data_IF_093016652606
#
_entry.id   IF_093016652606
#
_cell.length_a   1.000
_cell.length_b   1.000
_cell.length_c   1.000
_cell.angle_alpha   90.00
_cell.angle_beta   90.00
_cell.angle_gamma   90.00
#
_symmetry.space_group_name_H-M   'P 1'
#
loop_
_entity.id
_entity.type
_entity.pdbx_description
1 polymer ?
#
# COMPACT_ATOMS: atom_id res chain seq x y z
N UNK A 1 14.29 5.81 -8.22
CA UNK A 1 13.17 6.93 -7.68
C UNK A 1 13.04 5.87 -7.35
N UNK A 2 12.38 5.20 -5.94
CA UNK A 2 11.16 4.92 -5.47
C UNK A 2 10.07 5.31 -4.98
N UNK A 3 9.11 5.46 -6.40
CA UNK A 3 8.00 6.54 -6.03
C UNK A 3 6.76 5.60 -6.36
N UNK A 4 5.91 6.07 -5.84
CA UNK A 4 4.62 5.37 -6.20
C UNK A 4 4.32 5.63 -7.72
N UNK A 5 3.63 4.30 -8.40
CA UNK A 5 3.24 4.49 -9.65
C UNK A 5 1.77 5.29 -9.71
N UNK A 6 0.96 5.03 -8.82
CA UNK A 6 -0.35 5.36 -8.12
C UNK A 6 -0.45 5.58 -7.51
N UNK A 7 -0.38 6.94 -7.30
CA UNK A 7 -0.37 8.02 -5.96
C UNK A 7 -1.79 7.69 -4.67
N UNK A 8 -2.87 6.47 -5.10
CA UNK A 8 -3.45 6.69 -4.00
C UNK A 8 -4.38 7.77 -3.98
N UNK A 9 -4.09 8.76 -4.61
CA UNK A 9 -5.17 9.59 -5.10
C UNK A 9 -5.48 10.17 -6.40
N UNK A 10 -6.09 10.79 -6.72
CA UNK A 10 -6.51 10.97 -8.05
C UNK A 10 -6.00 12.45 -8.10
N UNK A 11 -6.59 13.20 -9.98
CA UNK A 11 -5.96 14.66 -9.80
C UNK A 11 -7.46 15.32 -9.38
N UNK A 12 -8.18 15.43 -8.42
CA UNK A 12 -8.56 16.19 -7.19
C UNK A 12 -8.36 16.21 -6.29
N UNK A 13 -7.03 15.05 -5.62
CA UNK A 13 -6.63 14.60 -4.46
C UNK A 13 -7.26 14.17 -3.61
N UNK A 14 -8.96 13.23 -3.99
CA UNK A 14 -9.04 12.50 -3.39
C UNK A 14 -8.71 11.60 -3.12
N UNK A 15 -9.00 10.14 -2.00
CA UNK A 15 -8.50 9.35 -2.32
C UNK A 15 -9.17 7.92 -3.31
N UNK A 16 -7.77 7.26 -4.06
CA UNK A 16 -8.34 6.04 -4.73
C UNK A 16 -8.41 4.62 -3.98
N UNK A 17 -9.46 4.18 -3.93
CA UNK A 17 -9.37 2.94 -3.53
C UNK A 17 -10.07 1.62 -4.31
N UNK A 18 -9.45 0.77 -3.94
CA UNK A 18 -10.06 -0.66 -4.82
C UNK A 18 -11.18 -1.01 -4.50
N UNK A 19 -12.06 -1.43 -5.24
CA UNK A 19 -12.98 -1.28 -5.68
C UNK A 19 -12.93 -3.12 -6.33
N UNK A 20 -14.25 -3.65 -5.26
CA UNK A 20 -14.53 -5.24 -5.73
C UNK A 20 -15.30 -5.15 -7.33
N UNK A 21 -15.05 -6.18 -8.01
CA UNK A 21 -16.30 -6.37 -9.54
C UNK A 21 -17.58 -6.40 -9.05
N UNK A 22 -18.20 -5.95 -8.14
CA UNK A 22 -19.16 -5.12 -8.02
C UNK A 22 -19.78 -3.78 -7.34
N UNK A 23 -18.71 -2.72 -7.55
CA UNK A 23 -18.51 -1.64 -7.79
C UNK A 23 -18.33 -1.47 -6.37
N UNK A 24 -18.44 -1.98 -4.97
CA UNK A 24 -18.34 -1.64 -3.45
C UNK A 24 -16.85 -1.56 -3.16
N UNK A 25 -16.28 -0.25 -2.29
CA UNK A 25 -15.25 -0.36 -1.71
C UNK A 25 -14.52 -1.42 -1.05
N UNK A 26 -13.43 -2.37 -1.72
CA UNK A 26 -12.28 -3.16 -0.79
C UNK A 26 -12.46 -3.25 0.43
N UNK A 27 -12.35 -4.32 1.81
CA UNK A 27 -12.58 -4.04 2.89
C UNK A 27 -11.47 -5.07 3.36
N UNK A 28 -10.04 -4.99 3.91
CA UNK A 28 -9.12 -5.88 4.34
C UNK A 28 -10.07 -6.74 5.39
N UNK A 29 -9.38 -7.69 6.32
CA UNK A 29 -10.41 -8.73 7.55
C UNK A 29 -10.32 -7.60 8.37
N UNK A 30 -9.94 -6.38 8.67
CA UNK A 30 -10.01 -5.57 9.90
C UNK A 30 -10.89 -4.64 9.47
N UNK A 31 -11.67 -4.81 8.61
CA UNK A 31 -13.15 -3.53 7.99
C UNK A 31 -12.35 -2.10 7.70
N UNK A 32 -11.31 -2.20 7.17
CA UNK A 32 -9.96 -1.06 6.78
C UNK A 32 -10.66 -1.23 5.34
N UNK A 33 -10.71 0.16 4.66
CA UNK A 33 -10.50 0.42 3.12
C UNK A 33 -9.30 0.30 2.83
N UNK A 34 -9.17 -0.79 1.66
CA UNK A 34 -8.21 -1.53 0.92
C UNK A 34 -8.14 -0.04 -0.13
N UNK A 35 -6.50 1.13 0.01
CA UNK A 35 -6.68 2.28 -0.70
C UNK A 35 -5.82 1.65 -1.52
N UNK A 36 -6.05 1.96 -3.31
CA UNK A 36 -5.68 0.88 -3.85
C UNK A 36 -4.21 2.25 -4.24
N UNK A 37 -2.82 1.07 -4.14
CA UNK A 37 -1.29 1.51 -3.33
C UNK A 37 -0.57 0.22 -4.23
N UNK A 38 0.24 0.75 -4.82
CA UNK A 38 1.17 -0.02 -5.61
C UNK A 38 2.62 -0.41 -5.04
N UNK A 39 2.65 0.28 -3.98
CA UNK A 39 3.65 0.17 -2.62
C UNK A 39 4.14 -1.12 -2.00
N UNK A 40 3.16 -2.03 -1.97
CA UNK A 40 3.24 -3.37 -1.16
C UNK A 40 4.12 -3.82 -1.51
N UNK A 41 4.48 -4.13 -2.42
CA UNK A 41 5.90 -4.85 -2.45
C UNK A 41 7.27 -4.27 -2.29
N UNK A 42 7.50 -2.87 -2.36
CA UNK A 42 8.31 -1.85 -2.05
C UNK A 42 8.55 -1.78 -0.75
N UNK A 43 7.33 -2.05 -0.12
CA UNK A 43 7.23 -2.07 1.71
C UNK A 43 7.86 -3.83 1.83
N UNK A 44 7.40 -4.55 1.00
CA UNK A 44 7.52 -6.15 1.55
C UNK A 44 9.38 -6.35 1.29
N UNK A 45 9.51 -5.81 0.48
CA UNK A 45 11.05 -5.82 -0.19
C UNK A 45 11.91 -4.92 0.74
N UNK A 46 11.51 -3.53 1.13
CA UNK A 46 11.85 -3.17 1.67
C UNK A 46 12.38 -3.77 3.40
N UNK A 47 11.58 -4.44 3.98
CA UNK A 47 11.22 -4.92 5.32
C UNK A 47 12.22 -6.22 5.32
N UNK A 48 12.36 -7.24 3.80
CA UNK A 48 13.01 -8.17 3.50
C UNK A 48 14.57 -7.80 4.18
N UNK A 49 14.75 -6.82 3.06
CA UNK A 49 16.13 -5.55 3.58
C UNK A 49 16.56 -5.52 4.97
N UNK A 50 15.75 -4.99 5.57
CA UNK A 50 15.77 -4.08 7.16
C UNK A 50 16.09 -5.43 7.79
N UNK A 51 15.51 -6.73 7.88
CA UNK A 51 15.29 -7.85 8.19
C UNK A 51 17.47 -8.20 7.75
N UNK A 52 17.36 -8.34 6.72
CA UNK A 52 18.76 -8.65 6.24
C UNK A 52 19.93 -8.02 6.71
N UNK A 53 19.59 -6.03 7.21
CA UNK A 53 20.44 -5.81 7.84
C UNK A 53 21.07 -5.29 9.37
N UNK A 54 19.73 -6.08 9.73
CA UNK A 54 19.93 -6.19 11.49
C UNK A 54 19.61 -4.94 12.31
N UNK A 55 18.56 -3.98 11.07
CA UNK A 55 18.41 -2.91 11.64
C UNK A 55 17.40 -3.21 12.56
N UNK A 56 18.25 -2.18 13.93
CA UNK A 56 17.49 -2.11 14.92
C UNK A 56 15.73 -1.84 15.23
N UNK A 57 15.34 -1.71 14.67
CA UNK A 57 13.92 -1.06 14.13
C UNK A 57 12.79 -1.69 13.87
N UNK A 58 13.53 -2.93 13.48
CA UNK A 58 12.66 -4.21 12.30
C UNK A 58 12.84 -5.21 13.49
N UNK A 59 13.64 -5.41 14.80
CA UNK A 59 13.77 -6.11 15.49
C UNK A 59 12.66 -6.99 16.16
#
# INVERSE_FOLDING_TARGET
MAVSENSGKDNSGDEVWETEQNGERKSDEHNHLIQKHDLKQIAEAFESWAKEQELSFWR
#
